data_IF_515657589817
#
_entry.id   IF_515657589817
#
_cell.length_a   1.000
_cell.length_b   1.000
_cell.length_c   1.000
_cell.angle_alpha   90.00
_cell.angle_beta   90.00
_cell.angle_gamma   90.00
#
_symmetry.space_group_name_H-M   'P 1'
#
loop_
_entity.id
_entity.type
_entity.pdbx_description
1 polymer ?
#
# COMPACT_ATOMS: atom_id res chain seq x y z
N UNK A 1 -16.70 -35.01 44.23
CA UNK A 1 -15.54 -34.59 45.21
C UNK A 1 -13.84 -35.23 44.52
N UNK A 2 -13.20 -34.92 43.55
CA UNK A 2 -12.25 -34.06 43.36
C UNK A 2 -10.84 -34.15 44.24
N UNK A 3 -9.95 -34.05 43.80
CA UNK A 3 -8.82 -33.94 44.08
C UNK A 3 -7.62 -34.43 43.56
N UNK A 4 -7.17 -35.24 42.44
CA UNK A 4 -6.37 -35.87 41.89
C UNK A 4 -5.72 -34.86 40.97
N UNK A 5 -5.72 -33.40 41.76
CA UNK A 5 -5.33 -32.71 40.54
C UNK A 5 -4.10 -33.10 39.85
N UNK A 6 -4.63 -32.85 38.44
CA UNK A 6 -2.91 -33.06 37.06
C UNK A 6 -1.64 -32.05 37.40
N UNK A 7 -0.53 -33.66 37.59
CA UNK A 7 0.69 -33.01 38.26
C UNK A 7 1.02 -32.10 36.66
N UNK A 8 1.46 -30.94 36.94
CA UNK A 8 2.54 -30.73 36.41
C UNK A 8 2.91 -30.52 35.14
N UNK A 9 2.16 -29.27 34.46
CA UNK A 9 3.42 -28.65 32.95
C UNK A 9 2.36 -27.47 32.98
N UNK A 10 3.52 -27.02 33.95
CA UNK A 10 3.28 -25.35 33.48
C UNK A 10 4.54 -24.77 33.53
N UNK A 11 5.63 -25.00 32.32
CA UNK A 11 6.99 -24.36 32.46
C UNK A 11 7.35 -24.53 30.90
N UNK A 12 7.95 -23.10 30.39
CA UNK A 12 7.68 -22.75 29.02
C UNK A 12 7.01 -22.86 27.88
N UNK A 13 6.41 -21.46 28.19
CA UNK A 13 5.79 -20.21 26.89
C UNK A 13 6.31 -18.74 27.23
N UNK A 14 7.65 -18.54 27.77
CA UNK A 14 8.40 -17.41 27.56
C UNK A 14 9.37 -17.65 26.42
N UNK A 15 10.48 -18.56 26.36
CA UNK A 15 10.95 -18.18 25.31
C UNK A 15 10.74 -18.84 23.86
N UNK A 16 9.48 -18.97 23.83
CA UNK A 16 8.79 -19.27 22.12
C UNK A 16 8.48 -17.35 21.58
N UNK A 17 8.67 -16.62 22.98
CA UNK A 17 8.02 -15.19 22.35
C UNK A 17 9.20 -14.46 21.69
N UNK A 18 10.43 -14.67 22.73
CA UNK A 18 11.35 -14.12 22.04
C UNK A 18 12.09 -14.90 20.21
N UNK A 19 11.62 -16.18 20.45
CA UNK A 19 12.60 -16.79 19.16
C UNK A 19 11.62 -16.62 17.63
N UNK A 20 10.20 -15.98 17.96
CA UNK A 20 9.35 -15.42 16.83
C UNK A 20 9.51 -14.19 16.54
N UNK A 21 10.49 -13.40 17.52
CA UNK A 21 10.76 -11.92 17.03
C UNK A 21 11.71 -12.04 16.59
N UNK A 22 12.77 -13.15 15.93
CA UNK A 22 13.64 -13.21 14.96
C UNK A 22 13.65 -13.70 14.32
N UNK A 23 12.37 -14.59 13.44
CA UNK A 23 11.97 -14.85 12.26
C UNK A 23 11.82 -13.83 11.54
N UNK A 24 11.24 -12.73 12.15
CA UNK A 24 11.47 -11.11 11.15
C UNK A 24 12.29 -10.65 10.37
N UNK A 25 13.33 -11.57 10.39
CA UNK A 25 14.59 -11.48 9.57
C UNK A 25 15.17 -12.29 8.71
N UNK A 26 14.13 -12.15 7.62
CA UNK A 26 15.13 -12.51 6.62
C UNK A 26 15.09 -11.82 5.67
N UNK A 27 16.67 -11.45 5.21
CA UNK A 27 17.29 -11.04 4.61
C UNK A 27 17.64 -11.97 3.22
N UNK A 28 16.71 -11.58 1.96
CA UNK A 28 16.65 -12.42 1.00
C UNK A 28 17.04 -11.50 -0.11
N UNK A 29 18.26 -11.20 -0.94
CA UNK A 29 18.47 -10.46 -1.97
C UNK A 29 17.61 -11.28 -3.44
N UNK A 30 17.01 -10.46 -3.92
CA UNK A 30 16.24 -10.39 -5.25
C UNK A 30 17.13 -9.88 -5.89
N UNK A 31 17.78 -9.82 -7.23
CA UNK A 31 18.70 -8.48 -8.10
C UNK A 31 17.21 -8.71 -9.35
N UNK A 32 17.69 -7.77 -10.68
CA UNK A 32 16.68 -7.17 -10.40
C UNK A 32 15.44 -7.06 -11.74
N UNK A 33 14.21 -7.53 -11.67
CA UNK A 33 13.59 -7.74 -12.23
C UNK A 33 13.18 -6.06 -13.39
N UNK A 34 13.58 -5.47 -14.08
CA UNK A 34 14.01 -4.64 -15.01
C UNK A 34 12.48 -4.03 -15.36
N UNK A 35 11.42 -3.64 -14.31
CA UNK A 35 9.85 -3.11 -14.44
C UNK A 35 10.53 -1.36 -14.77
N UNK A 36 10.22 -0.78 -15.67
CA UNK A 36 10.78 0.51 -15.89
C UNK A 36 10.46 1.19 -15.08
N UNK A 37 11.06 2.11 -14.30
CA UNK A 37 11.09 3.32 -13.41
C UNK A 37 10.43 4.07 -14.00
N UNK A 38 9.16 3.66 -13.66
CA UNK A 38 7.97 4.94 -14.05
C UNK A 38 8.38 5.84 -12.80
N UNK A 39 9.43 7.18 -13.44
CA UNK A 39 9.89 7.85 -12.93
C UNK A 39 8.45 8.52 -11.70
N UNK A 40 9.15 8.48 -10.45
CA UNK A 40 8.49 8.23 -9.38
C UNK A 40 8.50 9.91 -8.87
N UNK A 41 7.93 11.00 -9.43
CA UNK A 41 7.68 12.41 -8.89
C UNK A 41 6.84 12.16 -7.21
N UNK A 42 8.07 12.54 -6.46
CA UNK A 42 7.92 12.74 -4.72
C UNK A 42 6.75 12.43 -3.84
N UNK A 43 6.31 11.22 -4.38
CA UNK A 43 4.81 10.81 -4.08
C UNK A 43 4.01 9.14 -3.89
N UNK A 44 5.20 8.72 -5.11
CA UNK A 44 5.01 7.09 -5.34
C UNK A 44 4.54 6.79 -6.60
N UNK A 45 3.27 7.84 -7.45
CA UNK A 45 2.88 7.67 -8.30
C UNK A 45 3.24 8.68 -9.56
N UNK A 46 3.43 8.49 -10.85
CA UNK A 46 3.77 9.39 -11.93
C UNK A 46 1.96 10.16 -11.83
N UNK A 47 2.19 11.51 -12.55
CA UNK A 47 1.49 12.37 -12.59
C UNK A 47 0.13 11.84 -13.40
N UNK A 48 0.19 10.84 -14.60
CA UNK A 48 -0.88 10.52 -15.07
C UNK A 48 -1.28 9.17 -14.46
N UNK A 49 -1.00 8.58 -13.80
CA UNK A 49 -1.62 7.34 -12.26
C UNK A 49 -2.04 8.35 -11.87
N UNK A 50 -1.81 9.18 -10.90
CA UNK A 50 -2.19 9.94 -10.34
C UNK A 50 -3.54 10.55 -10.48
N UNK A 51 -3.33 10.86 -11.76
CA UNK A 51 -5.22 11.75 -12.19
C UNK A 51 -6.14 10.07 -12.29
N UNK A 52 -5.44 9.70 -12.95
CA UNK A 52 -6.33 7.88 -13.06
C UNK A 52 -6.83 7.61 -11.76
N UNK A 53 -5.39 7.67 -10.85
CA UNK A 53 -6.09 7.29 -9.40
C UNK A 53 -7.47 8.15 -8.42
N UNK A 54 -7.70 9.41 -8.85
CA UNK A 54 -8.02 10.40 -8.44
C UNK A 54 -9.69 10.32 -8.94
N UNK A 55 -9.77 10.16 -10.34
CA UNK A 55 -10.58 9.66 -11.53
C UNK A 55 -11.85 8.44 -10.40
N UNK A 56 -10.49 7.39 -10.08
CA UNK A 56 -11.60 6.19 -9.89
C UNK A 56 -11.83 6.38 -8.59
N UNK A 57 -11.62 7.19 -7.80
CA UNK A 57 -12.12 7.80 -6.12
C UNK A 57 -13.58 8.47 -6.52
N UNK A 58 -14.11 8.31 -7.42
CA UNK A 58 -15.30 9.22 -7.65
C UNK A 58 -16.62 8.02 -7.15
N UNK A 59 -15.96 6.90 -7.53
CA UNK A 59 -17.12 5.76 -7.52
C UNK A 59 -16.19 4.44 -7.15
N UNK A 60 -16.79 3.28 -6.32
CA UNK A 60 -16.29 2.32 -5.62
C UNK A 60 -16.66 1.64 -6.76
N UNK A 61 -16.98 1.28 -7.75
CA UNK A 61 -17.41 0.34 -8.78
C UNK A 61 -16.93 0.83 -10.36
N UNK A 62 -16.24 0.83 -11.13
CA UNK A 62 -16.49 1.05 -12.80
C UNK A 62 -16.49 -0.25 -13.65
N UNK A 63 -17.14 -0.03 -14.71
CA UNK A 63 -17.25 -1.17 -15.49
C UNK A 63 -15.80 -1.11 -16.04
N UNK A 64 -15.44 -2.25 -16.81
CA UNK A 64 -13.88 -2.20 -17.60
C UNK A 64 -13.91 -1.30 -18.73
N UNK A 65 -14.86 -1.15 -19.08
CA UNK A 65 -15.47 -0.25 -20.20
C UNK A 65 -14.95 1.29 -20.02
N UNK A 66 -15.47 1.42 -18.98
CA UNK A 66 -15.40 3.04 -18.62
C UNK A 66 -14.01 3.33 -17.96
N UNK A 67 -13.04 2.13 -17.32
CA UNK A 67 -12.54 2.59 -16.95
C UNK A 67 -11.18 2.12 -18.30
N UNK A 68 -11.20 1.70 -18.76
CA UNK A 68 -10.50 1.71 -20.11
C UNK A 68 -10.50 2.90 -20.69
N UNK A 69 -11.80 3.64 -21.07
CA UNK A 69 -11.77 5.05 -21.33
C UNK A 69 -11.45 6.37 -20.92
N UNK A 70 -11.02 5.88 -19.21
CA UNK A 70 -10.46 7.11 -18.68
C UNK A 70 -8.88 6.96 -18.19
N UNK A 71 -7.89 5.45 -18.92
CA UNK A 71 -7.22 5.16 -18.70
C UNK A 71 -6.55 5.67 -20.35
N UNK A 72 -7.74 5.38 -21.54
CA UNK A 72 -7.37 6.04 -22.82
C UNK A 72 -6.95 7.55 -22.86
N UNK A 73 -7.84 8.44 -21.95
CA UNK A 73 -7.99 9.91 -21.71
C UNK A 73 -6.62 10.26 -21.66
N UNK A 74 -5.64 9.52 -20.45
CA UNK A 74 -4.40 9.61 -20.12
C UNK A 74 -3.47 9.05 -20.79
N UNK A 75 -3.62 8.21 -21.87
CA UNK A 75 -2.56 7.92 -22.58
C UNK A 75 -1.98 6.32 -21.93
N UNK A 76 -3.17 5.56 -21.12
CA UNK A 76 -2.52 4.29 -20.59
C UNK A 76 -3.14 3.38 -21.06
N UNK A 77 -2.59 2.35 -20.84
CA UNK A 77 -3.62 0.94 -20.82
C UNK A 77 -4.10 -0.03 -19.47
N UNK A 78 -5.20 -0.19 -19.24
CA UNK A 78 -5.95 0.04 -18.10
C UNK A 78 -5.52 -1.08 -17.12
N UNK A 79 -5.00 -2.44 -17.94
CA UNK A 79 -4.14 -3.36 -17.37
C UNK A 79 -2.73 -2.53 -16.72
N UNK A 80 -1.95 -2.33 -17.29
CA UNK A 80 -0.89 -2.33 -16.63
C UNK A 80 -1.33 -0.68 -15.62
N UNK A 81 -1.94 0.17 -15.98
CA UNK A 81 -2.41 1.62 -15.25
C UNK A 81 -2.88 0.83 -13.56
N UNK A 82 -3.59 -0.26 -13.34
CA UNK A 82 -4.24 -1.20 -12.36
C UNK A 82 -2.86 -1.49 -11.31
N UNK A 83 -2.16 -2.12 -12.29
CA UNK A 83 -1.00 -2.79 -11.56
C UNK A 83 0.09 -2.15 -11.00
N UNK A 84 0.05 -1.14 -12.13
CA UNK A 84 1.12 0.45 -10.84
C UNK A 84 0.36 1.29 -9.60
N UNK A 85 -0.88 1.37 -9.71
CA UNK A 85 -1.59 1.68 -8.53
C UNK A 85 -1.62 0.67 -7.81
N UNK A 86 -1.88 -0.88 -7.55
CA UNK A 86 -1.91 -1.30 -6.69
C UNK A 86 -0.94 -1.76 -6.28
N UNK A 87 0.43 -2.01 -7.42
CA UNK A 87 2.23 -1.61 -6.42
C UNK A 87 2.61 -0.64 -5.54
N UNK A 88 1.97 0.35 -5.98
CA UNK A 88 1.84 1.83 -5.16
C UNK A 88 1.14 1.26 -3.55
N UNK A 89 0.02 0.98 -3.92
CA UNK A 89 -0.83 0.70 -2.35
C UNK A 89 -0.23 0.06 -1.87
N UNK A 90 0.34 -1.20 -2.33
CA UNK A 90 1.44 -2.30 -1.53
C UNK A 90 2.15 -1.54 -0.77
N UNK A 91 3.11 -0.82 -1.44
CA UNK A 91 4.01 -0.33 -0.48
C UNK A 91 3.50 1.15 0.36
N UNK A 92 2.46 1.55 0.60
CA UNK A 92 2.14 2.40 1.35
C UNK A 92 1.02 1.32 2.34
N UNK A 93 0.23 0.99 2.12
CA UNK A 93 -0.79 0.28 3.06
C UNK A 93 -0.56 -1.41 3.02
N UNK A 94 -0.02 -2.00 2.42
CA UNK A 94 0.19 -3.23 2.39
C UNK A 94 -1.01 -4.21 1.54
N UNK A 95 -1.35 -3.14 0.76
CA UNK A 95 -3.22 -3.68 0.13
C UNK A 95 -3.04 -3.48 -1.16
N UNK A 96 -3.78 -4.02 -1.92
CA UNK A 96 -4.31 -3.02 -3.38
C UNK A 96 -5.49 -2.30 -2.84
N UNK A 97 -5.81 -1.16 -3.66
CA UNK A 97 -6.62 -0.07 -3.95
C UNK A 97 -7.88 -0.73 -4.92
N UNK A 98 -7.31 -1.15 -5.72
CA UNK A 98 -8.16 -1.80 -7.22
C UNK A 98 -8.54 -3.51 -7.31
N UNK A 99 -9.68 -3.94 -7.53
CA UNK A 99 -9.57 -5.22 -7.74
C UNK A 99 -10.35 -4.99 -9.02
N UNK A 100 -9.46 -6.28 -9.61
CA UNK A 100 -10.06 -6.58 -11.31
C UNK A 100 -10.77 -7.48 -11.26
N UNK A 101 -12.25 -7.65 -11.16
CA UNK A 101 -12.80 -8.84 -10.91
C UNK A 101 -14.15 -9.11 -11.87
N UNK A 102 -14.08 -10.00 -12.88
CA UNK A 102 -14.82 -10.24 -13.76
C UNK A 102 -14.79 -9.40 -15.13
N UNK A 103 -15.95 -8.98 -15.02
CA UNK A 103 -15.85 -7.48 -16.23
C UNK A 103 -15.98 -6.09 -15.39
N UNK A 104 -15.97 -5.71 -13.89
CA UNK A 104 -16.14 -4.77 -12.79
C UNK A 104 -14.79 -4.72 -12.83
N UNK A 105 -14.29 -3.14 -12.41
CA UNK A 105 -13.33 -2.81 -11.24
C UNK A 105 -13.35 -2.38 -10.17
N UNK A 106 -13.13 -2.83 -8.79
CA UNK A 106 -13.75 -2.30 -7.68
C UNK A 106 -12.31 -1.41 -6.74
N UNK A 107 -13.13 -0.51 -6.48
CA UNK A 107 -12.07 0.57 -5.87
C UNK A 107 -12.08 0.34 -3.82
N UNK A 108 -11.12 0.04 -3.60
CA UNK A 108 -11.37 0.19 -2.17
C UNK A 108 -11.24 1.25 -1.41
N UNK A 109 -12.14 2.07 -1.53
CA UNK A 109 -11.80 3.43 -0.62
C UNK A 109 -11.43 3.22 0.76
N UNK A 110 -11.47 2.80 1.00
CA UNK A 110 -11.10 2.33 2.93
C UNK A 110 -9.40 2.03 2.92
N UNK A 111 -9.18 1.80 2.14
CA UNK A 111 -7.76 1.68 1.70
C UNK A 111 -6.84 2.94 0.84
N UNK A 112 -7.95 3.69 0.24
CA UNK A 112 -7.75 4.82 -0.43
C UNK A 112 -7.21 6.05 0.65
N UNK A 113 -8.64 5.94 1.29
CA UNK A 113 -8.75 7.23 2.35
C UNK A 113 -7.19 6.70 3.64
N UNK A 114 -6.80 5.41 3.72
CA UNK A 114 -5.30 5.21 4.66
C UNK A 114 -4.30 5.80 4.11
N UNK A 115 -4.30 5.49 2.56
CA UNK A 115 -3.07 6.39 1.91
C UNK A 115 -2.90 7.83 2.21
N UNK A 116 -4.10 8.47 1.66
CA UNK A 116 -4.43 9.58 1.59
C UNK A 116 -4.27 10.52 3.07
N UNK A 117 -3.96 10.08 4.19
CA UNK A 117 -4.07 9.91 5.70
C UNK A 117 -2.59 10.04 5.82
N UNK A 118 -1.91 9.15 5.54
CA UNK A 118 -0.42 8.83 5.49
C UNK A 118 0.50 9.93 4.54
N UNK A 119 0.11 10.35 3.10
CA UNK A 119 0.60 11.21 1.91
C UNK A 119 0.43 12.25 3.15
N UNK A 120 -0.22 12.78 3.53
CA UNK A 120 -0.98 13.90 4.63
C UNK A 120 0.02 14.59 5.43
N UNK A 121 0.12 13.42 6.54
CA UNK A 121 0.71 13.70 7.34
C UNK A 121 2.36 13.87 6.78
N UNK A 122 2.88 13.07 6.19
CA UNK A 122 4.13 12.88 5.05
C UNK A 122 4.43 14.12 4.80
N UNK A 123 3.43 14.62 4.23
CA UNK A 123 3.99 16.54 3.49
C UNK A 123 3.94 17.43 4.67
N UNK A 124 2.77 16.99 5.66
CA UNK A 124 3.07 17.84 6.42
C UNK A 124 4.18 17.51 7.67
N UNK A 125 4.86 16.91 7.74
CA UNK A 125 6.53 16.73 8.65
C UNK A 125 7.87 17.57 7.25
N UNK A 126 7.61 16.78 6.37
CA UNK A 126 8.22 17.40 4.97
C UNK A 126 8.43 19.14 5.29
N UNK A 127 7.45 20.06 4.99
CA UNK A 127 6.90 21.45 5.31
C UNK A 127 7.44 22.09 6.61
N UNK A 128 7.43 20.98 7.70
CA UNK A 128 7.80 21.78 9.14
C UNK A 128 8.96 21.46 9.14
N UNK A 129 9.74 20.55 8.53
CA UNK A 129 11.40 20.30 8.51
C UNK A 129 11.76 20.96 7.62
N UNK A 130 11.46 21.91 6.51
CA UNK A 130 11.59 22.64 5.53
C UNK A 130 11.29 24.44 6.15
N UNK A 131 10.45 24.26 7.07
CA UNK A 131 10.52 25.57 7.37
C UNK A 131 11.26 25.65 8.55
N UNK A 132 11.68 24.98 9.20
CA UNK A 132 12.64 24.50 10.36
C UNK A 132 13.87 25.01 10.29
N UNK A 133 14.51 24.16 8.64
CA UNK A 133 15.90 24.62 8.08
C UNK A 133 16.01 25.95 8.02
N UNK A 134 14.91 26.52 7.02
CA UNK A 134 15.06 28.24 6.77
C UNK A 134 14.58 29.23 7.33
N UNK A 135 14.11 28.73 8.99
CA UNK A 135 14.07 29.70 10.07
C UNK A 135 15.05 30.08 11.21
N UNK A 136 16.14 29.53 10.65
CA UNK A 136 17.29 29.91 11.48
C UNK A 136 18.67 30.68 10.46
N UNK A 137 18.12 31.51 9.85
CA UNK A 137 18.95 32.54 9.43
C UNK A 137 18.28 34.08 9.63
#
# INVERSE_FOLDING_TARGET
MDANVLARHESATDDVRKLLNTIFTEEEPEEPESAPASSTEAGGLDSAHSQLYRSLLEKEQWSRKEATELCGNLNLMLGGALEVINDWSYAVVDAPVLDDADDDIWVDLGNCQRIRGIVNVCNTYKSERTRRYYSVT
#
